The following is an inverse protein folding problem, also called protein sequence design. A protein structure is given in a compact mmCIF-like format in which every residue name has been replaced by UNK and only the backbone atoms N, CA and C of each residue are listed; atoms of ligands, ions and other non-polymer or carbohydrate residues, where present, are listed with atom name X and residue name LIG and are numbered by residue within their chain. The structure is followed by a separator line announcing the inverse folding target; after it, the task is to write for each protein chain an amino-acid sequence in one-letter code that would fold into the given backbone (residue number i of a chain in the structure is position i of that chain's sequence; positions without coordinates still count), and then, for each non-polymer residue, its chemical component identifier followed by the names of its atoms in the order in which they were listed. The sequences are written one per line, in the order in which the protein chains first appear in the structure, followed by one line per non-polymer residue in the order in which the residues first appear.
data_IF_509486810321
#
_entry.id   IF_509486810321
#
_cell.length_a   1.000
_cell.length_b   1.000
_cell.length_c   1.000
_cell.angle_alpha   90.00
_cell.angle_beta   90.00
_cell.angle_gamma   90.00
#
_symmetry.space_group_name_H-M   'P 1'
#
loop_
_entity.id
_entity.type
_entity.pdbx_description
1 polymer ?
#
# COMPACT_ATOMS: atom_id res chain seq x y z
N UNK A 1 -26.71 37.53 18.61
CA UNK A 1 -25.41 37.52 17.83
C UNK A 1 -24.33 36.49 18.09
N UNK A 2 -24.41 35.38 17.52
CA UNK A 2 -23.21 34.46 17.70
C UNK A 2 -22.06 34.71 17.55
N UNK A 3 -21.06 34.64 18.80
CA UNK A 3 -19.89 35.40 18.45
C UNK A 3 -18.93 34.06 18.47
N UNK A 4 -18.74 33.90 17.14
CA UNK A 4 -17.76 32.43 16.41
C UNK A 4 -16.81 32.69 17.13
N UNK A 5 -16.28 34.06 17.47
CA UNK A 5 -14.74 33.88 17.58
C UNK A 5 -14.91 33.30 19.40
N UNK A 6 -15.94 33.19 19.94
CA UNK A 6 -16.17 32.42 21.64
C UNK A 6 -16.55 31.44 21.79
N UNK A 7 -17.70 30.89 20.19
CA UNK A 7 -17.55 29.61 20.09
C UNK A 7 -16.62 28.34 19.62
N UNK A 8 -15.49 28.95 18.70
CA UNK A 8 -14.33 28.57 18.51
C UNK A 8 -13.46 28.32 19.37
N UNK A 9 -13.21 29.83 20.06
CA UNK A 9 -12.34 29.23 21.61
C UNK A 9 -13.23 28.70 22.48
N UNK A 10 -14.27 28.11 22.68
CA UNK A 10 -15.03 27.51 23.78
C UNK A 10 -14.15 26.07 23.09
N UNK A 11 -14.78 25.65 21.78
CA UNK A 11 -14.54 24.45 20.87
C UNK A 11 -12.88 23.95 21.28
N UNK A 12 -12.25 24.87 20.91
CA UNK A 12 -10.63 24.56 21.17
C UNK A 12 -10.39 24.66 22.91
N UNK A 13 -10.83 24.76 23.85
CA UNK A 13 -11.08 24.60 25.23
C UNK A 13 -11.26 23.47 25.77
N UNK A 14 -12.42 22.33 24.66
CA UNK A 14 -13.21 21.12 25.28
C UNK A 14 -11.97 19.80 25.11
N UNK A 15 -10.61 20.14 25.23
CA UNK A 15 -9.69 18.78 25.30
C UNK A 15 -8.67 19.21 26.15
N UNK A 16 -9.08 19.95 27.96
CA UNK A 16 -8.68 19.60 28.92
C UNK A 16 -8.44 18.58 29.99
N UNK A 17 -9.38 17.59 30.03
CA UNK A 17 -9.81 16.22 30.44
C UNK A 17 -9.33 15.41 30.02
N UNK A 18 -8.19 15.12 29.16
CA UNK A 18 -7.96 13.79 28.85
C UNK A 18 -6.36 14.01 29.67
N UNK A 19 -5.95 12.67 29.58
CA UNK A 19 -4.67 12.64 30.85
C UNK A 19 -3.74 14.00 30.82
N UNK A 20 -2.27 13.54 30.69
CA UNK A 20 -1.12 14.96 30.38
C UNK A 20 -0.31 14.60 31.15
N UNK A 21 0.78 14.30 30.29
CA UNK A 21 2.10 13.54 30.92
C UNK A 21 2.72 12.13 30.02
N UNK A 22 3.79 11.49 30.50
CA UNK A 22 3.93 10.62 29.98
C UNK A 22 3.32 9.38 29.25
N UNK A 23 2.11 9.03 30.27
CA UNK A 23 1.06 8.29 30.08
C UNK A 23 -0.07 8.19 29.02
N UNK A 24 0.26 9.73 28.30
CA UNK A 24 -0.93 10.17 27.30
C UNK A 24 -1.16 8.70 26.23
N UNK A 25 0.24 8.68 25.78
CA UNK A 25 0.49 7.09 24.51
C UNK A 25 -0.32 5.47 25.16
N UNK A 26 -0.05 5.75 26.47
CA UNK A 26 -0.41 4.55 26.58
C UNK A 26 -1.38 3.84 27.15
N UNK A 27 -2.23 5.17 28.17
CA UNK A 27 -3.69 5.37 28.30
C UNK A 27 -4.91 5.19 27.05
N UNK A 28 -4.80 5.08 25.80
CA UNK A 28 -5.38 4.79 24.64
C UNK A 28 -5.24 4.08 24.03
N UNK A 29 -6.02 2.85 24.45
CA UNK A 29 -6.04 1.71 23.93
C UNK A 29 -6.17 1.53 21.78
N UNK A 30 -7.22 2.38 22.07
CA UNK A 30 -8.10 2.30 20.68
C UNK A 30 -7.03 3.17 19.83
N UNK A 31 -6.26 4.08 20.17
CA UNK A 31 -5.16 4.82 19.39
C UNK A 31 -4.19 3.66 19.06
N UNK A 32 -3.65 2.80 19.88
CA UNK A 32 -2.66 2.01 19.67
C UNK A 32 -3.22 0.98 18.70
N UNK A 33 -4.51 0.55 18.64
CA UNK A 33 -5.11 -0.57 17.55
C UNK A 33 -5.20 0.25 16.42
N UNK A 34 -5.46 1.04 16.28
CA UNK A 34 -5.63 1.86 15.05
C UNK A 34 -4.63 2.10 14.38
N UNK A 35 -3.08 2.46 14.97
CA UNK A 35 -1.88 2.30 14.81
C UNK A 35 -1.36 1.07 13.96
N UNK A 36 -1.52 -0.13 14.95
CA UNK A 36 -1.06 -1.23 14.40
C UNK A 36 -2.05 -1.31 13.16
N UNK A 37 -3.10 -1.24 13.23
CA UNK A 37 -3.82 -1.98 11.47
C UNK A 37 -3.15 -0.73 10.23
N UNK A 38 -2.97 0.11 10.85
CA UNK A 38 -2.91 1.11 9.61
C UNK A 38 -0.98 0.38 9.24
N UNK A 39 -0.18 0.30 10.32
CA UNK A 39 1.15 -0.52 9.75
C UNK A 39 0.95 -1.90 9.00
N UNK A 40 -0.41 -2.74 9.86
CA UNK A 40 -0.32 -3.85 9.16
C UNK A 40 -1.14 -3.85 7.23
N UNK A 41 -1.58 -2.53 7.28
CA UNK A 41 -2.48 -1.97 5.90
C UNK A 41 -0.65 -1.31 5.09
N UNK A 42 -0.35 -0.69 5.68
CA UNK A 42 1.15 -0.36 4.98
C UNK A 42 1.89 -1.72 4.42
N UNK A 43 2.27 -2.46 5.41
CA UNK A 43 2.91 -3.72 5.21
C UNK A 43 2.31 -4.11 3.74
N UNK A 44 0.93 -4.58 4.48
CA UNK A 44 -0.01 -5.55 3.20
C UNK A 44 0.10 -4.53 1.74
N UNK A 45 0.24 -3.32 1.75
CA UNK A 45 0.40 -2.42 0.57
C UNK A 45 1.31 -3.38 0.21
N UNK A 46 2.25 -2.89 0.45
CA UNK A 46 3.95 -2.74 0.14
C UNK A 46 4.26 -4.38 -0.34
N UNK A 47 3.84 -5.36 0.22
CA UNK A 47 3.93 -7.19 0.06
C UNK A 47 2.85 -7.04 -1.20
N UNK A 48 2.04 -6.73 -1.33
CA UNK A 48 1.18 -6.92 -2.62
C UNK A 48 1.48 -6.15 -3.88
N UNK A 49 2.55 -4.77 -3.94
CA UNK A 49 2.88 -4.07 -4.88
C UNK A 49 4.01 -5.15 -5.45
N UNK A 50 4.96 -5.52 -4.43
CA UNK A 50 6.00 -6.29 -4.23
C UNK A 50 5.92 -8.02 -5.10
N UNK A 51 4.58 -8.34 -4.60
CA UNK A 51 4.55 -9.64 -5.28
C UNK A 51 3.90 -9.62 -6.52
N UNK A 52 3.09 -8.31 -6.76
CA UNK A 52 2.90 -8.64 -8.25
C UNK A 52 4.06 -7.82 -9.13
N UNK A 53 4.60 -7.25 -8.91
CA UNK A 53 6.14 -6.62 -9.42
C UNK A 53 6.61 -8.01 -9.59
N UNK A 54 6.62 -8.71 -9.19
CA UNK A 54 7.73 -9.80 -9.12
C UNK A 54 7.62 -10.68 -10.81
N UNK A 55 6.40 -10.71 -10.98
CA UNK A 55 6.07 -11.46 -12.30
C UNK A 55 6.09 -10.35 -13.58
N UNK A 56 5.98 -9.29 -13.17
CA UNK A 56 6.67 -7.92 -14.69
C UNK A 56 8.22 -7.95 -14.68
N UNK A 57 8.57 -8.00 -13.49
CA UNK A 57 10.43 -8.21 -13.45
C UNK A 57 10.91 -9.50 -14.36
N UNK A 58 10.32 -10.85 -14.69
CA UNK A 58 10.65 -11.82 -15.37
C UNK A 58 10.47 -11.52 -16.60
N UNK A 59 9.03 -11.02 -17.24
CA UNK A 59 8.85 -10.64 -18.40
C UNK A 59 10.01 -9.65 -18.83
N UNK A 60 9.72 -8.55 -17.97
CA UNK A 60 10.64 -7.76 -18.69
C UNK A 60 12.55 -7.91 -18.74
N UNK A 61 13.00 -8.60 -18.08
CA UNK A 61 14.42 -9.07 -18.61
C UNK A 61 14.61 -10.11 -19.60
N UNK A 62 13.44 -10.60 -19.80
CA UNK A 62 13.43 -11.66 -21.32
C UNK A 62 13.29 -11.15 -22.23
N UNK A 63 12.14 -9.73 -22.26
CA UNK A 63 11.87 -8.50 -23.45
C UNK A 63 12.97 -7.91 -23.45
N UNK A 64 13.85 -7.19 -22.30
CA UNK A 64 15.44 -6.51 -22.88
C UNK A 64 16.47 -7.45 -23.48
N UNK A 65 16.28 -8.99 -22.89
CA UNK A 65 17.40 -9.41 -23.31
C UNK A 65 17.16 -10.21 -25.17
N UNK A 66 16.03 -9.96 -25.56
CA UNK A 66 15.52 -10.09 -26.97
C UNK A 66 15.16 -9.06 -27.69
N UNK A 67 15.22 -7.70 -27.06
CA UNK A 67 15.10 -6.87 -28.06
C UNK A 67 13.41 -6.51 -28.49
N UNK A 68 12.58 -7.31 -27.47
CA UNK A 68 11.25 -6.90 -27.25
C UNK A 68 10.76 -5.75 -26.69
N UNK A 69 9.46 -5.20 -27.09
CA UNK A 69 8.69 -4.34 -26.15
C UNK A 69 7.72 -5.05 -25.00
N UNK A 70 8.49 -5.14 -23.85
CA UNK A 70 7.70 -5.58 -22.50
C UNK A 70 6.36 -5.22 -22.44
N UNK A 71 5.94 -4.11 -23.21
CA UNK A 71 4.26 -4.01 -22.76
C UNK A 71 3.35 -4.92 -24.22
N UNK A 72 4.28 -5.22 -25.16
CA UNK A 72 4.00 -6.15 -26.10
C UNK A 72 3.77 -7.22 -26.01
N UNK A 73 2.28 -7.77 -25.21
CA UNK A 73 2.04 -9.23 -24.35
C UNK A 73 2.12 -10.15 -26.06
N UNK A 74 1.66 -10.30 -26.68
CA UNK A 74 1.36 -11.53 -27.51
C UNK A 74 2.80 -11.50 -28.20
N UNK A 75 3.41 -10.33 -28.96
CA UNK A 75 4.72 -10.84 -29.43
C UNK A 75 5.87 -11.08 -28.13
N UNK A 76 5.56 -10.69 -27.22
CA UNK A 76 6.47 -11.59 -25.38
C UNK A 76 6.18 -12.99 -25.27
N UNK A 77 4.35 -13.29 -25.62
CA UNK A 77 4.36 -14.81 -24.95
C UNK A 77 3.98 -15.79 -25.76
N UNK A 78 4.20 -14.96 -27.48
CA UNK A 78 5.13 -16.19 -28.41
C UNK A 78 6.24 -16.24 -28.09
N UNK A 79 7.24 -15.24 -28.42
CA UNK A 79 8.94 -15.33 -28.20
C UNK A 79 9.32 -16.38 -26.56
N UNK A 80 8.72 -15.88 -25.29
CA UNK A 80 8.52 -16.70 -24.57
C UNK A 80 8.58 -18.46 -24.80
N UNK A 81 7.25 -18.39 -25.62
CA UNK A 81 6.91 -19.81 -25.96
C UNK A 81 7.76 -20.62 -26.76
N UNK A 82 8.30 -19.63 -27.72
CA UNK A 82 9.73 -20.47 -28.26
C UNK A 82 10.45 -21.09 -27.62
N UNK A 83 11.35 -20.27 -27.16
CA UNK A 83 12.26 -20.24 -25.78
C UNK A 83 11.88 -21.14 -24.86
N UNK A 84 11.02 -21.79 -24.93
CA UNK A 84 10.39 -22.87 -23.49
C UNK A 84 10.23 -22.00 -22.38
N UNK A 85 10.37 -20.65 -22.20
CA UNK A 85 10.13 -20.19 -21.03
C UNK A 85 8.50 -19.26 -20.32
N UNK A 86 7.88 -19.91 -21.62
CA UNK A 86 6.41 -19.29 -21.10
C UNK A 86 5.94 -20.28 -19.74
N UNK A 87 5.37 -19.53 -18.96
CA UNK A 87 4.61 -19.38 -17.81
C UNK A 87 3.30 -20.01 -17.86
N UNK A 88 2.70 -21.00 -17.64
CA UNK A 88 1.23 -21.34 -18.21
C UNK A 88 0.54 -21.15 -16.72
N UNK A 89 1.12 -20.83 -16.16
CA UNK A 89 0.02 -20.18 -14.54
C UNK A 89 -1.09 -19.59 -14.43
N UNK A 90 -2.09 -19.64 -14.31
CA UNK A 90 -3.00 -18.60 -13.95
C UNK A 90 -2.82 -17.56 -13.34
N UNK A 91 -2.88 -16.43 -14.35
CA UNK A 91 -3.34 -15.08 -13.58
C UNK A 91 -3.78 -15.06 -12.14
N UNK A 92 -3.45 -14.81 -11.30
CA UNK A 92 -4.00 -14.22 -10.08
C UNK A 92 -5.09 -13.19 -10.02
N UNK A 93 -6.31 -13.28 -10.13
CA UNK A 93 -7.33 -12.32 -10.04
C UNK A 93 -7.19 -10.82 -8.61
N UNK A 94 -6.25 -11.56 -7.94
CA UNK A 94 -5.81 -11.33 -6.28
C UNK A 94 -4.30 -10.23 -6.87
#
# INVERSE_FOLDING_TARGET
MHNITADVLYFAQGSQDGPVGPEFGKSSPIGLLVLVLLLIAVLMAGWFFHRRHSRFRRRTLFAEAHGIDPFDQEALDQAMKEAGLYDYRKKSKF
#
